data_IF_184401895606
#
_entry.id   IF_184401895606
#
_cell.length_a   1.000
_cell.length_b   1.000
_cell.length_c   1.000
_cell.angle_alpha   90.00
_cell.angle_beta   90.00
_cell.angle_gamma   90.00
#
_symmetry.space_group_name_H-M   'P 1'
#
loop_
_entity.id
_entity.type
_entity.pdbx_description
1 polymer ?
#
# COMPACT_ATOMS: atom_id res chain seq x y z
N UNK A 1 24.92 -42.68 7.84
CA UNK A 1 25.59 -41.18 7.47
C UNK A 1 24.25 -40.69 7.25
N UNK A 2 24.32 -39.55 8.25
CA UNK A 2 22.95 -38.54 8.54
C UNK A 2 23.37 -37.00 7.22
N UNK A 3 22.48 -37.00 6.07
CA UNK A 3 22.93 -35.97 5.20
C UNK A 3 21.47 -35.89 4.78
N UNK A 4 20.87 -34.91 4.10
CA UNK A 4 21.16 -33.79 4.11
C UNK A 4 19.07 -33.10 4.94
N UNK A 5 19.63 -31.66 5.68
CA UNK A 5 19.02 -30.95 5.84
C UNK A 5 18.69 -30.52 4.69
N UNK A 6 17.77 -29.58 4.62
CA UNK A 6 17.26 -28.45 3.23
C UNK A 6 16.24 -28.85 2.20
N UNK A 7 15.02 -29.46 2.68
CA UNK A 7 13.91 -29.64 2.00
C UNK A 7 12.81 -29.00 2.44
N UNK A 8 12.48 -27.92 2.38
CA UNK A 8 12.01 -27.38 1.13
C UNK A 8 11.44 -25.50 1.49
N UNK A 9 12.83 -24.60 1.54
CA UNK A 9 12.47 -23.33 1.26
C UNK A 9 12.84 -22.90 -0.20
N UNK A 10 11.56 -23.08 -0.81
CA UNK A 10 10.95 -22.84 -2.18
C UNK A 10 9.63 -22.53 -3.00
N UNK A 11 8.63 -22.40 -1.79
CA UNK A 11 7.08 -22.07 -2.28
C UNK A 11 6.66 -20.39 -2.18
N UNK A 12 7.72 -19.94 -2.16
CA UNK A 12 6.99 -18.35 -2.04
C UNK A 12 7.43 -17.24 -3.17
N UNK A 13 8.09 -17.88 -4.07
CA UNK A 13 8.15 -16.77 -5.52
C UNK A 13 7.39 -17.18 -6.44
N UNK A 14 6.45 -17.53 -6.73
CA UNK A 14 5.41 -17.97 -8.09
C UNK A 14 4.10 -17.17 -7.40
N UNK A 15 4.28 -15.83 -7.86
CA UNK A 15 2.79 -15.64 -8.09
C UNK A 15 3.40 -13.99 -9.19
N UNK A 16 4.36 -13.96 -9.73
CA UNK A 16 4.66 -13.46 -11.33
C UNK A 16 4.28 -14.28 -12.18
N UNK A 17 3.27 -14.16 -12.71
CA UNK A 17 2.71 -14.40 -14.76
C UNK A 17 1.69 -15.04 -15.00
N UNK A 18 1.18 -14.30 -15.10
CA UNK A 18 -0.14 -14.41 -16.22
C UNK A 18 -0.74 -12.55 -15.87
N UNK A 19 -1.17 -11.92 -17.55
CA UNK A 19 -1.00 -12.27 -18.61
C UNK A 19 -1.42 -10.50 -19.12
N UNK A 20 -0.78 -10.41 -20.39
CA UNK A 20 -1.01 -9.68 -21.23
C UNK A 20 -1.51 -8.25 -20.68
N UNK A 21 -1.00 -6.88 -21.19
CA UNK A 21 -0.40 -5.19 -21.15
C UNK A 21 -1.11 -5.24 -19.85
N UNK A 22 -0.38 -5.21 -18.95
CA UNK A 22 -0.65 -5.30 -17.66
C UNK A 22 -1.36 -4.17 -17.55
N UNK A 23 -2.38 -4.34 -16.35
CA UNK A 23 -3.37 -3.95 -15.76
C UNK A 23 -2.34 -3.39 -14.58
N UNK A 24 -1.56 -2.19 -15.12
CA UNK A 24 -1.07 -0.66 -14.44
C UNK A 24 -1.52 -0.40 -13.35
N UNK A 25 -3.03 -1.03 -13.03
CA UNK A 25 -3.59 -0.45 -11.72
C UNK A 25 -3.15 -1.07 -10.60
N UNK A 26 -3.39 -2.66 -11.06
CA UNK A 26 -3.22 -3.82 -9.87
C UNK A 26 -1.66 -3.47 -9.33
N UNK A 27 -0.98 -3.35 -10.43
CA UNK A 27 0.56 -3.39 -10.13
C UNK A 27 0.95 -1.85 -9.54
N UNK A 28 0.58 -0.89 -9.72
CA UNK A 28 0.43 0.64 -8.73
C UNK A 28 0.13 0.10 -7.06
N UNK A 29 -0.98 -0.58 -7.18
CA UNK A 29 -1.87 -0.62 -6.00
C UNK A 29 -0.71 -1.45 -5.52
N UNK A 30 -0.42 -2.69 -5.71
CA UNK A 30 1.02 -3.47 -5.05
C UNK A 30 1.95 -2.81 -4.79
N UNK A 31 2.09 -1.98 -5.81
CA UNK A 31 3.76 -1.24 -5.46
C UNK A 31 3.44 -0.18 -4.35
N UNK A 32 2.33 0.67 -4.04
CA UNK A 32 2.44 1.35 -3.09
C UNK A 32 2.02 0.66 -1.70
N UNK A 33 1.23 -0.14 -1.40
CA UNK A 33 1.07 -1.06 -0.65
C UNK A 33 2.45 -1.87 -0.19
N UNK A 34 3.26 -2.43 -1.18
CA UNK A 34 4.83 -2.65 -0.84
C UNK A 34 5.70 -1.70 -0.27
N UNK A 35 5.29 -0.60 -0.77
CA UNK A 35 6.37 0.63 -0.20
C UNK A 35 6.02 0.93 1.12
N UNK A 36 4.69 1.24 1.73
CA UNK A 36 4.14 1.38 2.89
C UNK A 36 4.21 0.19 4.00
N UNK A 37 4.35 -0.94 3.55
CA UNK A 37 4.85 -1.86 4.50
C UNK A 37 6.24 -1.70 4.97
N UNK A 38 7.11 -1.25 3.88
CA UNK A 38 8.24 -0.87 4.08
C UNK A 38 8.51 -0.05 5.14
N UNK A 39 8.20 1.18 4.53
CA UNK A 39 8.35 2.84 5.62
C UNK A 39 7.50 2.23 7.15
N UNK A 40 6.88 1.54 7.80
CA UNK A 40 5.97 1.44 8.26
C UNK A 40 7.03 0.30 9.40
N UNK A 41 7.67 -0.25 8.92
CA UNK A 41 8.54 -1.68 8.75
C UNK A 41 7.60 -2.76 9.77
N UNK A 42 6.13 -3.19 8.73
CA UNK A 42 5.13 -3.97 9.24
C UNK A 42 4.73 -4.42 8.32
N UNK A 43 5.27 -5.90 7.71
CA UNK A 43 4.98 -6.88 6.69
C UNK A 43 3.38 -7.40 6.53
N UNK A 44 2.84 -7.08 8.19
CA UNK A 44 1.47 -7.74 8.19
C UNK A 44 0.50 -6.52 7.95
N UNK A 45 0.80 -5.68 7.89
CA UNK A 45 0.01 -4.50 7.76
C UNK A 45 -0.97 -4.59 6.55
N UNK A 46 -2.39 -4.79 6.96
CA UNK A 46 -3.41 -4.88 6.10
C UNK A 46 -3.79 -3.26 5.21
N UNK A 47 -4.34 -3.51 4.20
CA UNK A 47 -4.66 -2.56 3.41
C UNK A 47 -6.49 -2.20 3.31
N UNK A 48 -7.29 -1.50 3.11
CA UNK A 48 -8.53 -1.21 2.78
C UNK A 48 -8.78 -0.07 2.45
N UNK A 49 -10.13 0.38 1.79
CA UNK A 49 -10.49 1.47 0.82
C UNK A 49 -9.77 1.67 0.01
N UNK A 50 -8.93 1.00 -0.60
CA UNK A 50 -7.80 1.23 -1.93
C UNK A 50 -8.20 1.74 -3.06
N UNK A 51 -7.88 2.87 -3.09
CA UNK A 51 -8.45 2.90 -4.80
C UNK A 51 -7.30 4.01 -5.16
N UNK A 52 -7.43 4.11 -6.72
CA UNK A 52 -7.00 4.43 -7.82
C UNK A 52 -6.64 5.61 -8.83
N UNK A 53 -6.32 6.65 -8.71
CA UNK A 53 -6.99 7.64 -9.83
C UNK A 53 -5.97 7.84 -10.75
N UNK A 54 -6.02 8.56 -11.68
CA UNK A 54 -5.00 8.87 -12.68
C UNK A 54 -4.66 7.67 -14.11
N UNK A 55 -3.37 7.89 -14.51
CA UNK A 55 -3.16 6.92 -15.61
C UNK A 55 -1.52 6.30 -14.41
N UNK A 56 -1.13 5.12 -15.91
CA UNK A 56 0.37 4.42 -15.42
C UNK A 56 1.52 5.39 -15.08
N UNK A 57 1.01 6.99 -15.92
CA UNK A 57 2.31 8.10 -16.25
C UNK A 57 2.38 9.04 -14.63
N UNK A 58 0.92 9.27 -14.06
CA UNK A 58 0.78 10.68 -13.48
C UNK A 58 -0.01 10.40 -12.16
N UNK A 59 -0.80 8.85 -12.24
CA UNK A 59 -1.65 8.49 -11.10
C UNK A 59 -1.15 8.57 -9.65
N UNK A 60 -2.32 7.89 -8.84
CA UNK A 60 -2.00 7.95 -7.31
C UNK A 60 -2.63 6.73 -6.74
N UNK A 61 -2.04 6.01 -5.27
CA UNK A 61 -3.19 5.21 -4.59
C UNK A 61 -2.68 5.66 -3.46
N UNK A 62 -4.07 5.59 -2.64
CA UNK A 62 -4.63 6.22 -1.86
C UNK A 62 -5.25 4.71 -1.02
N UNK A 63 -5.42 4.73 0.30
CA UNK A 63 -6.14 3.69 1.59
C UNK A 63 -6.01 4.07 2.63
N UNK A 64 -6.49 3.11 3.47
CA UNK A 64 -6.41 3.10 4.73
C UNK A 64 -4.98 1.83 5.27
N UNK A 65 -4.12 1.99 5.72
CA UNK A 65 -3.44 0.97 6.46
C UNK A 65 -3.60 0.59 8.04
N UNK A 66 -3.99 -0.60 8.08
CA UNK A 66 -4.03 -0.88 9.51
C UNK A 66 -2.66 -1.74 9.78
N UNK A 67 -1.60 -1.63 11.40
CA UNK A 67 -1.01 -2.18 11.74
C UNK A 67 -1.11 -2.46 13.14
N UNK A 68 -0.38 -3.40 13.55
CA UNK A 68 -0.05 -3.53 15.42
C UNK A 68 0.75 -2.91 16.03
N UNK A 69 0.90 -1.84 16.74
CA UNK A 69 1.75 -1.48 17.66
C UNK A 69 1.94 -2.31 19.13
N UNK A 70 2.61 -3.13 19.18
CA UNK A 70 2.34 -3.86 20.59
C UNK A 70 1.29 -4.74 20.65
N UNK A 71 -0.08 -4.23 21.96
CA UNK A 71 -1.77 -5.20 21.62
C UNK A 71 -2.30 -4.12 20.99
N UNK A 72 -1.83 -2.96 20.48
CA UNK A 72 -3.05 -1.61 19.89
C UNK A 72 -2.92 -1.72 18.56
N UNK A 73 -3.91 -1.77 17.82
CA UNK A 73 -4.48 -1.31 16.31
C UNK A 73 -4.28 -0.48 16.49
N UNK A 74 -3.45 -0.02 15.07
CA UNK A 74 -3.42 1.42 14.58
C UNK A 74 -3.64 1.43 13.46
N UNK A 75 -4.40 3.08 13.00
CA UNK A 75 -4.89 2.92 11.39
C UNK A 75 -4.69 4.20 10.97
N UNK A 76 -4.24 4.55 9.78
CA UNK A 76 -3.24 5.70 9.02
C UNK A 76 -3.86 5.40 7.72
N UNK A 77 -3.94 6.79 7.03
CA UNK A 77 -4.21 7.04 5.90
C UNK A 77 -2.45 7.22 4.89
N UNK A 78 -2.79 6.44 3.76
CA UNK A 78 -1.52 6.46 2.93
C UNK A 78 -1.85 6.98 1.36
N UNK A 79 -1.42 7.67 0.50
CA UNK A 79 -1.33 8.44 -0.46
C UNK A 79 0.40 8.09 -1.16
N UNK A 80 0.01 7.75 -2.44
CA UNK A 80 1.65 7.05 -3.16
C UNK A 80 1.08 7.35 -4.47
N UNK A 81 2.30 8.33 -5.09
CA UNK A 81 1.98 8.84 -6.78
C UNK A 81 3.09 7.40 -7.46
N UNK A 82 2.18 6.97 -8.58
CA UNK A 82 3.04 6.46 -9.35
C UNK A 82 4.23 6.55 -10.26
N UNK A 83 4.55 8.00 -10.25
CA UNK A 83 5.67 8.24 -10.92
C UNK A 83 6.77 8.65 -9.93
N UNK A 84 6.72 8.54 -8.36
CA UNK A 84 7.30 8.71 -7.01
C UNK A 84 7.76 9.93 -6.98
N UNK A 85 6.84 11.05 -7.59
CA UNK A 85 7.01 11.79 -6.80
C UNK A 85 6.22 12.18 -5.82
N UNK A 86 6.53 13.24 -5.04
CA UNK A 86 5.87 12.94 -3.40
C UNK A 86 4.15 13.34 -3.28
N UNK A 87 2.90 13.06 -2.46
CA UNK A 87 3.14 12.61 -0.96
C UNK A 87 3.33 11.22 -0.78
N UNK A 88 3.69 11.21 0.82
CA UNK A 88 4.09 10.47 1.98
C UNK A 88 3.73 10.92 2.85
N UNK A 89 2.52 10.88 3.94
CA UNK A 89 2.18 11.07 4.78
C UNK A 89 1.36 10.40 5.43
N UNK A 90 1.66 10.19 7.15
CA UNK A 90 2.23 10.81 8.08
C UNK A 90 3.56 9.77 8.73
N UNK A 91 4.67 10.30 9.14
CA UNK A 91 5.94 9.61 10.09
C UNK A 91 4.79 9.57 11.50
N UNK A 92 4.46 8.14 11.57
CA UNK A 92 3.54 7.93 13.09
C UNK A 92 2.62 7.15 12.62
N UNK A 93 2.21 5.80 12.99
CA UNK A 93 0.98 5.28 13.40
C UNK A 93 0.19 6.12 14.04
N UNK A 94 -0.84 7.10 13.45
CA UNK A 94 -1.55 7.73 14.59
C UNK A 94 -2.59 7.06 15.27
N UNK A 95 -3.55 8.28 15.76
CA UNK A 95 -4.93 7.16 16.43
C UNK A 95 -5.64 7.03 15.46
N UNK A 96 -6.91 6.05 15.80
CA UNK A 96 -7.57 5.16 14.79
C UNK A 96 -8.76 6.49 14.60
N UNK A 97 -8.17 6.33 13.13
CA UNK A 97 -9.19 7.52 12.00
C UNK A 97 -10.66 7.39 12.20
N UNK A 98 -11.54 8.32 11.84
CA UNK A 98 -12.92 7.85 11.71
C UNK A 98 -13.62 7.60 10.54
N UNK A 99 -14.45 7.03 10.30
CA UNK A 99 -14.67 6.97 8.65
C UNK A 99 -14.81 8.53 8.27
N UNK A 100 -15.21 8.96 8.72
CA UNK A 100 -16.16 10.23 8.18
C UNK A 100 -14.84 11.10 8.41
N UNK A 101 -13.43 11.41 8.89
CA UNK A 101 -12.32 11.83 8.46
C UNK A 101 -11.45 11.29 8.02
N UNK A 102 -11.58 9.69 7.10
CA UNK A 102 -11.21 9.33 5.93
C UNK A 102 -12.02 9.08 4.84
N UNK A 103 -13.16 9.85 4.84
CA UNK A 103 -14.06 10.10 3.75
C UNK A 103 -13.97 12.04 3.03
N UNK A 104 -13.86 12.63 4.02
CA UNK A 104 -13.63 13.65 3.86
C UNK A 104 -11.82 14.11 3.35
N UNK A 105 -11.02 12.94 3.99
CA UNK A 105 -9.72 13.31 3.88
C UNK A 105 -9.02 12.34 2.22
N UNK A 106 -10.29 11.32 1.73
CA UNK A 106 -10.33 10.83 0.35
C UNK A 106 -10.77 11.99 -0.78
N UNK A 107 -11.67 12.29 -0.26
CA UNK A 107 -12.40 13.52 -1.28
C UNK A 107 -11.32 14.45 -1.56
N UNK A 108 -11.22 15.14 -0.16
CA UNK A 108 -9.99 16.22 -0.59
C UNK A 108 -8.34 15.75 -1.23
N UNK A 109 -7.92 14.95 -0.65
CA UNK A 109 -6.67 14.85 -0.71
C UNK A 109 -6.16 13.30 -2.39
N UNK A 110 -7.35 12.67 -2.13
CA UNK A 110 -7.33 11.81 -2.73
C UNK A 110 -7.95 12.25 -4.35
N UNK A 111 -8.73 12.80 -4.58
CA UNK A 111 -9.91 13.01 -5.36
C UNK A 111 -9.55 14.67 -6.08
N UNK A 112 -9.81 15.40 -4.70
CA UNK A 112 -9.86 16.78 -5.32
C UNK A 112 -8.37 17.42 -5.05
N UNK A 113 -7.19 16.95 -4.48
CA UNK A 113 -6.00 17.60 -5.13
C UNK A 113 -4.98 16.74 -5.83
N UNK A 114 -5.64 15.47 -5.53
CA UNK A 114 -4.52 14.14 -6.47
C UNK A 114 -4.37 14.47 -7.87
N UNK A 115 -3.06 14.32 -8.31
CA UNK A 115 -2.07 14.87 -8.95
C UNK A 115 -2.93 15.65 -10.53
N UNK A 116 -2.95 17.03 -10.09
CA UNK A 116 -3.13 17.93 -10.52
C UNK A 116 -1.91 18.09 -11.88
N UNK A 117 -1.55 17.81 -12.66
CA UNK A 117 -0.39 17.85 -13.26
C UNK A 117 -0.35 19.23 -13.74
#
# INVERSE_FOLDING_TARGET
MRLTSNLLLACALLSACSGSNGDWGADAIASAEARMRGLINDPAASFSHVDLTGDSATGQTCGVITSKVGIFTKQVRFIVYIDGAGPYVEPGLGSSMSQADFDWAWKNDCVNEGYKG
#
